data_IF_066108959381
#
_entry.id   IF_066108959381
#
_cell.length_a   1.000
_cell.length_b   1.000
_cell.length_c   1.000
_cell.angle_alpha   90.00
_cell.angle_beta   90.00
_cell.angle_gamma   90.00
#
_symmetry.space_group_name_H-M   'P 1'
#
loop_
_entity.id
_entity.type
_entity.pdbx_description
1 polymer ?
#
# COMPACT_ATOMS: atom_id res chain seq x y z
N UNK A 1 -12.14 84.96 -8.83
CA UNK A 1 -12.14 83.94 -7.90
C UNK A 1 -11.72 82.78 -8.63
N UNK A 2 -10.21 82.32 -7.43
CA UNK A 2 -9.34 81.12 -7.89
C UNK A 2 -10.09 80.07 -7.67
N UNK A 3 -10.69 78.93 -8.06
CA UNK A 3 -10.75 77.73 -7.30
C UNK A 3 -9.22 76.54 -7.22
N UNK A 4 -8.83 76.57 -6.51
CA UNK A 4 -7.77 75.62 -6.27
C UNK A 4 -8.57 74.36 -6.29
N UNK A 5 -7.99 73.39 -7.57
CA UNK A 5 -8.38 71.92 -7.52
C UNK A 5 -7.21 71.53 -6.93
N UNK A 6 -7.84 70.68 -5.97
CA UNK A 6 -6.73 69.74 -5.02
C UNK A 6 -6.78 68.06 -5.71
N UNK A 7 -5.17 67.96 -6.01
CA UNK A 7 -5.19 66.55 -6.64
C UNK A 7 -5.29 65.83 -5.82
N UNK A 8 -6.40 64.69 -5.77
CA UNK A 8 -6.16 63.38 -5.10
C UNK A 8 -5.70 62.53 -5.55
N UNK A 9 -4.32 62.28 -5.12
CA UNK A 9 -3.78 61.23 -5.67
C UNK A 9 -3.82 59.92 -4.94
N UNK A 10 -5.26 59.14 -5.78
CA UNK A 10 -5.57 57.50 -5.35
C UNK A 10 -4.24 57.01 -5.35
N UNK A 11 -3.62 56.14 -4.14
CA UNK A 11 -2.73 55.30 -3.86
C UNK A 11 -3.09 53.96 -4.14
N UNK A 12 -2.77 53.54 -5.71
CA UNK A 12 -3.23 52.12 -6.08
C UNK A 12 -2.07 51.60 -4.55
N UNK A 13 -2.50 50.71 -3.93
CA UNK A 13 -1.99 49.56 -3.68
C UNK A 13 -2.34 48.33 -4.20
N UNK A 14 -0.78 48.04 -5.15
CA UNK A 14 -0.60 46.74 -5.62
C UNK A 14 -0.49 45.87 -4.75
N UNK A 15 -1.51 45.37 -4.07
CA UNK A 15 -1.47 43.63 -3.39
C UNK A 15 -0.89 42.58 -4.32
N UNK A 16 0.42 42.93 -4.25
CA UNK A 16 1.11 41.52 -4.81
C UNK A 16 1.14 40.55 -4.09
N UNK A 17 0.04 40.12 -4.38
CA UNK A 17 -0.79 38.36 -3.53
C UNK A 17 0.65 37.71 -3.70
N UNK A 18 1.50 36.80 -2.53
CA UNK A 18 2.52 36.23 -3.00
C UNK A 18 1.94 34.96 -2.72
N UNK A 19 1.71 34.00 -3.49
CA UNK A 19 1.98 32.96 -3.89
C UNK A 19 2.42 32.44 -2.65
N UNK A 20 2.13 31.63 -1.62
CA UNK A 20 2.75 30.65 -1.18
C UNK A 20 2.75 29.63 -1.74
N UNK A 21 3.65 29.14 -2.26
CA UNK A 21 4.44 28.17 -2.75
C UNK A 21 4.57 27.29 -1.74
N UNK A 22 3.36 26.02 -2.03
CA UNK A 22 3.65 25.00 -0.83
C UNK A 22 4.98 24.71 -0.56
N UNK A 23 5.48 24.67 0.22
CA UNK A 23 7.10 24.71 0.53
C UNK A 23 7.33 23.31 -0.26
N UNK A 24 8.75 23.17 -0.22
CA UNK A 24 9.79 22.35 -0.93
C UNK A 24 9.89 21.79 0.24
N UNK A 25 9.37 20.26 0.21
CA UNK A 25 9.84 19.72 1.39
C UNK A 25 11.42 19.84 1.39
N UNK A 26 11.97 20.06 2.50
CA UNK A 26 13.21 20.22 2.90
C UNK A 26 13.76 19.15 2.56
N UNK A 27 14.58 18.68 1.46
CA UNK A 27 15.06 17.33 1.50
C UNK A 27 16.00 17.10 2.36
N UNK A 28 17.11 18.22 2.52
CA UNK A 28 18.42 17.74 3.51
C UNK A 28 17.61 17.99 5.16
N UNK A 29 16.82 18.16 5.56
CA UNK A 29 16.31 18.21 6.98
C UNK A 29 15.38 16.98 7.09
N UNK A 30 14.70 16.50 5.81
CA UNK A 30 14.26 15.40 6.09
C UNK A 30 15.27 13.97 6.55
N UNK A 31 16.40 14.59 5.19
CA UNK A 31 17.55 13.53 5.74
C UNK A 31 18.66 13.50 6.51
N UNK A 32 18.69 14.48 7.37
CA UNK A 32 18.98 14.84 8.77
C UNK A 32 18.19 14.16 9.74
N UNK A 33 16.86 14.64 9.76
CA UNK A 33 16.22 13.53 10.88
C UNK A 33 16.42 12.30 10.45
N UNK A 34 15.77 12.03 9.49
CA UNK A 34 16.12 10.34 8.99
C UNK A 34 17.57 9.54 9.61
N UNK A 35 18.65 10.49 9.25
CA UNK A 35 19.86 10.19 10.10
C UNK A 35 19.90 9.99 11.31
N UNK A 36 19.37 10.69 11.98
CA UNK A 36 18.76 11.07 13.13
C UNK A 36 18.31 10.19 14.25
N UNK A 37 17.07 9.67 13.30
CA UNK A 37 16.74 8.38 14.03
C UNK A 37 17.15 7.27 13.63
N UNK A 38 17.81 6.89 12.79
CA UNK A 38 18.53 5.62 12.23
C UNK A 38 19.70 5.65 13.31
N UNK A 39 20.72 6.57 13.85
CA UNK A 39 21.76 6.80 14.33
C UNK A 39 20.96 6.29 15.97
N UNK A 40 19.72 6.87 16.11
CA UNK A 40 18.92 6.79 17.59
C UNK A 40 18.42 5.33 17.94
N UNK A 41 18.10 4.48 16.88
CA UNK A 41 17.72 3.08 16.63
C UNK A 41 18.91 2.60 16.61
N UNK A 42 19.67 2.61 16.47
CA UNK A 42 21.47 2.12 16.63
C UNK A 42 21.72 2.10 17.92
N UNK A 43 21.40 3.12 18.16
CA UNK A 43 22.26 3.28 19.84
C UNK A 43 21.30 2.52 20.87
N UNK A 44 20.35 2.27 20.74
CA UNK A 44 19.16 1.48 21.35
C UNK A 44 19.25 -0.15 21.17
N UNK A 45 19.76 0.16 20.04
CA UNK A 45 20.07 -1.55 19.56
C UNK A 45 21.42 -1.94 20.33
N UNK A 46 22.26 -1.46 20.00
CA UNK A 46 23.69 -1.54 20.95
C UNK A 46 23.86 -1.01 22.16
N UNK A 47 23.32 -0.84 22.93
CA UNK A 47 22.89 -0.13 23.97
C UNK A 47 21.65 -0.01 24.84
N UNK A 48 20.63 -1.18 25.12
CA UNK A 48 19.38 -1.78 25.59
C UNK A 48 19.86 -0.99 27.01
N UNK A 49 18.59 -0.05 27.27
CA UNK A 49 18.39 0.43 28.55
C UNK A 49 17.81 -0.63 29.24
N UNK A 50 19.04 -0.70 30.40
CA UNK A 50 18.78 -2.31 31.03
C UNK A 50 17.50 -1.95 32.63
N UNK A 51 16.88 -0.54 32.64
CA UNK A 51 15.77 -0.47 33.18
C UNK A 51 14.86 -0.42 32.47
N UNK A 52 14.76 0.02 31.16
CA UNK A 52 13.51 -0.16 30.47
C UNK A 52 13.28 -1.77 30.32
N UNK A 53 14.40 -3.05 29.81
CA UNK A 53 13.77 -4.18 30.14
C UNK A 53 13.71 -4.49 31.28
N UNK A 54 14.66 -4.19 32.37
CA UNK A 54 13.99 -4.69 33.46
C UNK A 54 12.63 -4.37 33.82
N UNK A 55 11.84 -3.20 33.83
CA UNK A 55 10.56 -2.68 33.83
C UNK A 55 9.67 -3.86 32.87
N UNK A 56 10.25 -3.44 31.86
CA UNK A 56 9.29 -4.89 30.72
C UNK A 56 9.10 -6.18 31.01
N UNK A 57 9.94 -6.90 31.66
CA UNK A 57 10.21 -7.75 32.44
C UNK A 57 9.39 -8.17 33.42
N UNK A 58 9.55 -6.76 34.23
CA UNK A 58 8.37 -7.08 35.31
C UNK A 58 7.10 -6.82 35.42
N UNK A 59 6.60 -6.00 33.66
CA UNK A 59 5.04 -5.92 33.34
C UNK A 59 4.74 -6.88 33.16
N UNK A 60 5.80 -7.95 32.40
CA UNK A 60 5.06 -9.04 32.07
C UNK A 60 5.01 -10.33 32.87
N UNK A 61 5.97 -9.80 33.81
CA UNK A 61 5.74 -10.61 35.55
C UNK A 61 4.26 -10.98 36.31
N UNK A 62 4.04 -9.45 36.11
CA UNK A 62 2.61 -8.73 36.94
C UNK A 62 1.57 -8.97 36.02
N UNK A 63 1.61 -9.14 34.62
CA UNK A 63 0.04 -9.51 33.69
C UNK A 63 0.44 -10.46 33.11
N UNK A 64 0.58 -11.86 33.44
CA UNK A 64 0.85 -13.25 32.34
C UNK A 64 -0.13 -12.95 31.12
N UNK A 65 0.80 -12.76 30.14
CA UNK A 65 -0.60 -13.48 29.13
C UNK A 65 -1.36 -14.33 29.37
N UNK A 66 -2.53 -14.80 29.07
CA UNK A 66 -3.29 -15.67 29.19
C UNK A 66 -2.77 -16.66 27.98
N UNK A 67 -2.80 -17.89 28.44
CA UNK A 67 -2.02 -18.90 27.44
C UNK A 67 -2.66 -19.39 25.70
N UNK A 68 -3.85 -18.50 25.76
CA UNK A 68 -4.74 -18.20 24.80
C UNK A 68 -3.77 -17.42 23.58
N UNK A 69 -3.68 -15.87 24.49
CA UNK A 69 -2.42 -14.76 23.47
C UNK A 69 -1.68 -15.41 23.92
N UNK A 70 -0.71 -16.05 23.85
CA UNK A 70 0.65 -16.57 23.93
C UNK A 70 0.56 -17.10 22.62
N UNK A 71 -0.45 -18.21 22.35
CA UNK A 71 -0.71 -19.01 21.52
C UNK A 71 -0.94 -18.53 20.42
N UNK A 72 -2.22 -17.30 20.39
CA UNK A 72 -1.72 -16.09 19.23
C UNK A 72 -0.74 -15.33 19.00
N UNK A 73 0.05 -15.27 19.54
CA UNK A 73 1.23 -14.23 19.35
C UNK A 73 2.17 -14.94 18.59
N UNK A 74 2.47 -16.03 18.80
CA UNK A 74 3.28 -17.28 18.34
C UNK A 74 2.71 -17.70 17.41
N UNK A 75 1.52 -18.02 16.85
CA UNK A 75 1.24 -18.16 15.46
C UNK A 75 1.16 -17.03 14.61
N UNK A 76 1.13 -15.60 15.25
CA UNK A 76 1.06 -14.46 14.55
C UNK A 76 2.38 -14.59 14.12
N UNK A 77 3.90 -14.97 15.04
CA UNK A 77 4.84 -14.58 14.52
C UNK A 77 5.73 -15.47 13.69
N UNK A 78 4.94 -16.62 14.03
CA UNK A 78 5.42 -17.55 12.84
C UNK A 78 4.52 -17.75 11.43
N UNK A 79 3.33 -17.08 11.55
CA UNK A 79 2.80 -16.37 10.07
C UNK A 79 3.82 -14.99 9.61
N UNK A 80 4.13 -13.99 10.43
CA UNK A 80 5.06 -13.27 10.01
C UNK A 80 6.39 -14.28 9.48
N UNK A 81 6.98 -15.00 9.89
CA UNK A 81 8.18 -15.30 9.30
C UNK A 81 7.90 -16.53 8.32
N UNK A 82 7.39 -16.72 8.23
CA UNK A 82 6.89 -17.60 6.83
C UNK A 82 6.47 -16.53 5.95
N UNK A 83 5.64 -15.66 5.86
CA UNK A 83 5.56 -14.49 4.87
C UNK A 83 6.35 -13.76 4.77
N UNK A 84 7.61 -13.74 5.41
CA UNK A 84 8.77 -12.88 4.81
C UNK A 84 9.78 -13.67 4.46
N UNK A 85 9.94 -15.24 4.82
CA UNK A 85 10.91 -15.93 4.44
C UNK A 85 10.70 -16.89 2.45
N UNK A 86 9.23 -16.37 2.19
CA UNK A 86 8.62 -17.08 0.73
C UNK A 86 7.93 -15.85 0.20
N UNK A 87 8.35 -14.72 -0.13
CA UNK A 87 8.18 -14.08 -1.42
C UNK A 87 8.35 -15.00 -2.34
N UNK A 88 7.04 -15.66 -3.41
CA UNK A 88 6.97 -16.82 -4.48
C UNK A 88 7.84 -15.88 -5.39
N UNK A 89 8.63 -16.68 -5.93
CA UNK A 89 9.68 -16.65 -6.96
C UNK A 89 8.59 -16.08 -8.42
N UNK A 90 7.84 -16.12 -8.13
CA UNK A 90 6.30 -16.27 -9.25
C UNK A 90 5.04 -16.21 -9.25
N UNK A 91 4.40 -16.09 -9.13
CA UNK A 91 2.51 -15.32 -9.08
C UNK A 91 1.99 -13.81 -9.77
N UNK A 92 1.52 -13.30 -9.06
CA UNK A 92 0.49 -12.39 -9.62
C UNK A 92 -0.04 -11.42 -8.31
N UNK A 93 -0.08 -10.13 -8.69
CA UNK A 93 -1.10 -9.42 -7.50
C UNK A 93 -1.58 -8.27 -8.44
N UNK A 94 -3.05 -7.77 -7.89
CA UNK A 94 -3.66 -7.46 -8.49
C UNK A 94 -3.67 -5.85 -8.07
N UNK A 95 -3.46 -4.67 -8.22
CA UNK A 95 -3.34 -3.43 -7.88
C UNK A 95 -5.01 -3.02 -7.98
N UNK A 96 -5.40 -2.10 -6.74
CA UNK A 96 -6.36 -1.30 -6.47
C UNK A 96 -6.65 -0.08 -6.08
N UNK A 97 -8.26 0.87 -5.96
CA UNK A 97 -7.84 1.61 -4.93
C UNK A 97 -9.42 1.94 -4.63
N UNK A 98 -9.74 2.26 -3.54
CA UNK A 98 -11.01 2.50 -3.25
C UNK A 98 -11.76 3.63 -3.95
N UNK A 99 -10.75 4.44 -4.88
CA UNK A 99 -11.71 5.43 -5.29
C UNK A 99 -12.13 4.54 -6.79
N UNK A 100 -11.97 3.36 -6.67
CA UNK A 100 -12.69 2.54 -8.01
C UNK A 100 -14.09 2.53 -7.37
N UNK A 101 -15.70 2.64 -8.25
CA UNK A 101 -16.39 1.97 -7.81
C UNK A 101 -16.79 1.00 -7.21
N UNK A 102 -17.42 1.21 -5.84
CA UNK A 102 -17.55 -0.46 -5.54
C UNK A 102 -18.36 -1.34 -5.78
N UNK A 103 -19.33 -1.44 -7.03
CA UNK A 103 -19.36 -2.46 -7.77
C UNK A 103 -18.01 -2.70 -8.62
N UNK A 104 -17.48 -1.83 -9.35
CA UNK A 104 -16.22 -2.57 -10.38
C UNK A 104 -15.65 -2.83 -9.69
N UNK A 105 -14.84 -2.48 -8.38
CA UNK A 105 -14.33 -2.88 -7.03
C UNK A 105 -14.56 -4.20 -6.57
N UNK A 106 -16.03 -4.75 -6.30
CA UNK A 106 -16.60 -5.70 -5.86
C UNK A 106 -16.26 -7.43 -7.16
N UNK A 107 -16.26 -6.83 -7.97
CA UNK A 107 -16.08 -7.79 -9.25
C UNK A 107 -14.92 -7.93 -9.83
N UNK A 108 -13.84 -7.03 -9.35
CA UNK A 108 -12.38 -6.97 -9.72
C UNK A 108 -11.97 -7.89 -8.86
N UNK A 109 -12.51 -7.87 -7.13
CA UNK A 109 -11.97 -8.58 -6.04
C UNK A 109 -12.64 -9.80 -6.48
N UNK A 110 -13.57 -10.31 -6.82
CA UNK A 110 -14.23 -11.43 -7.06
C UNK A 110 -13.56 -12.38 -8.32
N UNK A 111 -12.85 -11.56 -8.97
CA UNK A 111 -12.16 -12.14 -9.75
C UNK A 111 -10.88 -12.36 -9.87
N UNK A 112 -10.11 -11.68 -8.74
CA UNK A 112 -8.66 -11.95 -8.55
C UNK A 112 -8.59 -12.70 -7.86
N UNK A 113 -10.15 -13.37 -6.78
CA UNK A 113 -10.36 -14.27 -5.86
C UNK A 113 -10.29 -15.81 -6.46
N UNK A 114 -11.03 -15.61 -7.25
CA UNK A 114 -11.24 -16.81 -8.26
C UNK A 114 -10.00 -17.63 -8.78
N UNK A 115 -8.64 -16.59 -9.05
CA UNK A 115 -7.54 -17.00 -9.44
C UNK A 115 -6.62 -17.31 -8.65
N UNK A 116 -6.86 -17.34 -7.45
CA UNK A 116 -6.04 -16.79 -6.14
C UNK A 116 -5.31 -15.76 -5.95
N UNK A 117 -5.81 -14.76 -6.67
CA UNK A 117 -4.32 -13.62 -6.81
C UNK A 117 -4.61 -12.17 -5.73
N UNK A 118 -3.96 -12.09 -4.80
CA UNK A 118 -3.55 -11.15 -4.18
C UNK A 118 -3.99 -10.16 -4.69
N UNK A 119 -5.03 -8.83 -3.65
CA UNK A 119 -5.64 -7.65 -4.37
C UNK A 119 -4.68 -6.74 -3.29
N UNK A 120 -3.39 -5.80 -3.93
CA UNK A 120 -3.18 -4.76 -2.67
C UNK A 120 -3.64 -3.15 -3.51
N UNK A 121 -3.40 -2.29 -2.00
CA UNK A 121 -3.84 -0.86 -1.83
C UNK A 121 -2.70 0.06 -2.06
N UNK A 122 -2.19 0.71 -2.90
CA UNK A 122 -1.27 1.74 -1.99
C UNK A 122 -1.00 2.74 -0.48
N UNK A 123 -1.91 2.62 -0.23
CA UNK A 123 -2.14 2.95 1.31
C UNK A 123 -3.33 3.12 1.62
N UNK A 124 -3.25 3.54 3.05
CA UNK A 124 -5.02 3.88 3.92
C UNK A 124 -6.16 4.56 2.60
N UNK A 125 -7.24 4.30 3.03
CA UNK A 125 -8.61 4.78 2.70
C UNK A 125 -8.33 6.53 3.57
N UNK A 126 -8.39 7.66 2.96
CA UNK A 126 -7.89 8.88 3.70
C UNK A 126 -7.27 9.13 4.79
N UNK A 127 -6.00 8.02 4.79
CA UNK A 127 -5.02 8.15 5.91
C UNK A 127 -5.37 7.73 7.24
N UNK A 128 -6.91 6.70 7.00
CA UNK A 128 -7.56 6.29 7.98
C UNK A 128 -7.43 4.76 7.86
N UNK A 129 -6.80 4.31 9.30
CA UNK A 129 -6.35 2.92 9.25
C UNK A 129 -8.42 2.25 9.42
N UNK A 130 -8.51 3.00 10.91
CA UNK A 130 -10.19 1.67 11.04
C UNK A 130 -11.09 2.10 9.36
N UNK A 131 -10.98 3.31 9.13
CA UNK A 131 -12.23 3.28 8.09
C UNK A 131 -11.70 2.61 6.81
N UNK A 132 -10.02 2.04 6.88
CA UNK A 132 -9.81 1.24 5.57
C UNK A 132 -10.09 -0.09 6.23
N UNK A 133 -9.78 -0.14 7.43
CA UNK A 133 -10.19 -1.91 7.59
C UNK A 133 -11.95 -2.08 7.83
N UNK A 134 -12.59 -1.27 7.85
CA UNK A 134 -14.43 -1.29 7.93
C UNK A 134 -14.61 -1.49 6.58
N UNK A 135 -13.81 -1.18 5.89
CA UNK A 135 -14.44 -1.07 4.03
C UNK A 135 -13.56 -2.33 3.76
N UNK A 136 -12.88 -3.08 3.85
CA UNK A 136 -11.85 -4.51 3.90
C UNK A 136 -12.72 -5.50 4.41
N UNK A 137 -13.48 -5.16 5.62
CA UNK A 137 -13.97 -6.35 7.16
C UNK A 137 -15.43 -6.42 5.73
N UNK A 138 -15.92 -4.95 5.16
CA UNK A 138 -17.43 -5.65 4.59
C UNK A 138 -17.07 -5.72 3.53
N UNK A 139 -16.30 -5.64 2.59
CA UNK A 139 -15.51 -6.86 1.41
C UNK A 139 -15.70 -8.03 1.60
N UNK A 140 -15.28 -8.57 2.78
CA UNK A 140 -15.04 -9.73 3.71
C UNK A 140 -16.33 -10.79 3.67
N UNK A 141 -16.60 -9.74 4.47
CA UNK A 141 -18.43 -10.33 4.84
C UNK A 141 -19.73 -10.65 3.54
N UNK A 142 -19.16 -9.88 2.91
CA UNK A 142 -19.97 -10.09 1.42
C UNK A 142 -19.66 -11.45 0.29
N UNK A 143 -18.45 -11.78 0.67
CA UNK A 143 -17.57 -12.77 0.31
C UNK A 143 -17.29 -12.58 -0.54
N UNK A 144 -16.27 -11.27 -1.35
CA UNK A 144 -15.97 -11.07 -2.30
C UNK A 144 -14.76 -10.94 -2.33
N UNK A 145 -13.98 -11.37 -1.08
CA UNK A 145 -12.50 -11.15 -1.12
C UNK A 145 -12.13 -11.74 0.39
N UNK A 146 -10.97 -12.41 0.25
CA UNK A 146 -10.53 -13.36 1.21
C UNK A 146 -9.56 -11.98 2.34
N UNK A 147 -9.08 -10.89 2.03
CA UNK A 147 -8.73 -9.64 2.39
C UNK A 147 -8.07 -9.27 1.37
N UNK A 148 -7.16 -7.82 1.62
CA UNK A 148 -6.75 -6.92 0.85
C UNK A 148 -5.30 -6.88 1.81
N UNK A 149 -4.32 -6.56 0.88
CA UNK A 149 -3.24 -6.29 1.14
C UNK A 149 -2.96 -4.43 1.31
N UNK A 150 -2.23 -4.07 2.50
CA UNK A 150 -1.71 -2.55 1.94
C UNK A 150 -0.39 -2.81 1.58
N UNK A 151 0.48 -2.60 0.62
CA UNK A 151 1.90 -2.40 0.48
C UNK A 151 2.41 -1.36 -0.67
N UNK A 152 2.73 -0.21 -0.01
CA UNK A 152 3.36 0.96 -1.03
C UNK A 152 4.26 0.81 -2.29
N UNK A 153 5.23 -0.89 -1.55
CA UNK A 153 6.54 -0.91 -2.01
C UNK A 153 6.11 -1.41 -3.31
N UNK A 154 5.05 -2.25 -3.51
CA UNK A 154 4.69 -3.23 -4.39
C UNK A 154 4.47 -2.33 -5.75
N UNK A 155 3.86 -1.30 -5.45
CA UNK A 155 3.52 -0.15 -6.65
C UNK A 155 4.67 0.81 -7.06
N UNK A 156 5.40 0.74 -6.07
CA UNK A 156 6.99 1.18 -6.37
C UNK A 156 7.97 0.42 -7.23
N UNK A 157 7.81 -0.93 -7.20
CA UNK A 157 8.42 -1.78 -7.52
C UNK A 157 8.16 -2.27 -8.74
N UNK A 158 6.94 -2.64 -9.11
CA UNK A 158 6.72 -2.44 -10.57
C UNK A 158 5.59 -1.48 -11.76
N UNK A 159 6.05 -0.17 -11.07
CA UNK A 159 6.19 1.42 -11.38
C UNK A 159 4.56 1.36 -11.60
N UNK A 160 3.66 0.74 -10.52
CA UNK A 160 2.44 1.28 -10.93
C UNK A 160 1.74 2.75 -10.70
N UNK A 161 1.43 3.18 -11.16
CA UNK A 161 1.01 4.90 -11.21
C UNK A 161 -0.84 5.05 -11.17
N UNK A 162 -1.50 4.15 -11.99
CA UNK A 162 -2.47 4.02 -12.29
C UNK A 162 -3.43 2.32 -12.21
N UNK A 163 -4.39 2.52 -11.72
CA UNK A 163 -5.45 1.39 -10.77
C UNK A 163 -6.52 1.85 -11.68
N UNK A 164 -6.97 0.31 -12.13
CA UNK A 164 -6.78 -1.29 -12.07
C UNK A 164 -5.70 -1.71 -12.67
N UNK A 165 -4.81 -2.12 -12.52
CA UNK A 165 -3.76 -3.10 -12.89
C UNK A 165 -3.47 -4.35 -12.30
N UNK A 166 -3.14 -5.45 -13.42
CA UNK A 166 -2.51 -7.07 -13.46
C UNK A 166 -0.81 -7.07 -13.22
N UNK A 167 -0.52 -7.28 -12.19
CA UNK A 167 0.96 -7.72 -12.77
C UNK A 167 1.17 -9.37 -12.47
N UNK A 168 1.90 -9.91 -13.42
CA UNK A 168 2.00 -10.99 -13.25
C UNK A 168 3.69 -11.07 -13.41
N UNK A 169 4.26 -11.67 -12.12
CA UNK A 169 6.25 -11.68 -12.13
C UNK A 169 6.31 -13.47 -12.04
N UNK A 170 7.49 -13.56 -12.80
CA UNK A 170 8.41 -14.73 -13.04
C UNK A 170 9.82 -14.41 -12.71
N UNK A 171 10.88 -15.47 -12.90
CA UNK A 171 11.92 -15.37 -12.30
C UNK A 171 13.10 -14.54 -13.77
N UNK A 172 12.36 -14.51 -15.10
CA UNK A 172 12.42 -13.75 -16.54
C UNK A 172 11.91 -11.95 -16.24
N UNK A 173 11.10 -11.42 -15.01
CA UNK A 173 10.56 -10.83 -15.06
C UNK A 173 9.04 -10.11 -14.55
N UNK A 174 8.72 -8.86 -15.27
CA UNK A 174 7.01 -8.96 -14.60
C UNK A 174 6.39 -8.28 -16.10
N UNK A 175 5.33 -9.00 -16.46
CA UNK A 175 4.05 -8.03 -17.34
C UNK A 175 3.05 -7.22 -16.72
N UNK A 176 2.77 -6.28 -16.90
CA UNK A 176 1.75 -5.14 -16.47
C UNK A 176 0.33 -4.93 -17.46
N UNK A 177 -0.24 -5.78 -16.69
CA UNK A 177 -1.76 -5.15 -17.68
C UNK A 177 -2.54 -4.13 -17.08
N UNK A 178 -2.46 -3.04 -17.78
CA UNK A 178 -3.23 -1.52 -16.74
C UNK A 178 -4.70 -1.57 -17.56
N UNK A 179 -5.82 -0.88 -16.75
CA UNK A 179 -6.68 -1.05 -17.47
C UNK A 179 -8.25 -1.69 -17.27
N UNK A 180 -9.41 -1.37 -16.72
CA UNK A 180 -10.71 -2.25 -16.36
C UNK A 180 -10.43 -3.59 -17.14
N UNK A 181 -10.07 -4.43 -17.80
CA UNK A 181 -10.16 -5.59 -18.12
C UNK A 181 -10.48 -6.76 -17.45
N UNK A 182 -11.32 -7.50 -17.45
CA UNK A 182 -11.59 -8.72 -16.67
C UNK A 182 -9.93 -9.89 -16.72
N UNK A 183 -9.75 -9.96 -15.19
CA UNK A 183 -8.78 -10.74 -14.63
C UNK A 183 -8.25 -12.12 -15.97
N UNK A 184 -9.23 -12.75 -16.07
CA UNK A 184 -9.01 -13.37 -17.35
C UNK A 184 -8.33 -13.03 -18.80
N UNK A 185 -8.86 -12.33 -19.20
CA UNK A 185 -8.46 -11.58 -20.33
C UNK A 185 -7.35 -10.83 -20.33
N UNK A 186 -7.01 -10.48 -19.24
CA UNK A 186 -5.55 -9.90 -18.82
C UNK A 186 -4.55 -11.55 -18.80
N UNK A 187 -4.88 -12.02 -18.02
CA UNK A 187 -4.00 -13.25 -17.76
C UNK A 187 -3.63 -13.92 -19.54
N UNK A 188 -5.12 -14.05 -19.57
CA UNK A 188 -5.01 -14.76 -21.70
C UNK A 188 -3.82 -13.97 -22.39
N UNK A 189 -3.81 -12.41 -22.28
CA UNK A 189 -3.04 -11.45 -22.80
C UNK A 189 -1.41 -12.00 -22.27
N UNK A 190 -1.18 -11.76 -20.90
CA UNK A 190 0.13 -12.51 -20.49
C UNK A 190 0.19 -13.77 -20.87
N UNK A 191 -0.43 -14.67 -21.12
CA UNK A 191 0.07 -15.89 -21.59
C UNK A 191 -0.06 -16.02 -23.00
N UNK A 192 -0.19 -15.21 -23.90
CA UNK A 192 0.05 -15.11 -25.28
C UNK A 192 1.45 -14.56 -25.56
N UNK A 193 1.47 -13.37 -24.65
CA UNK A 193 2.42 -12.77 -25.66
C UNK A 193 3.56 -12.02 -24.53
N UNK A 194 3.05 -12.51 -23.20
CA UNK A 194 4.18 -11.76 -22.09
C UNK A 194 5.38 -12.50 -21.78
N UNK A 195 6.49 -12.26 -21.04
CA UNK A 195 7.42 -12.79 -20.40
C UNK A 195 7.18 -13.85 -19.16
N UNK A 196 6.17 -13.54 -18.78
CA UNK A 196 5.66 -14.40 -17.61
C UNK A 196 4.54 -15.49 -17.94
N UNK A 197 4.46 -15.81 -19.35
CA UNK A 197 3.80 -16.82 -19.99
C UNK A 197 2.96 -18.01 -19.36
N UNK A 198 3.96 -18.93 -18.53
CA UNK A 198 3.88 -19.95 -17.77
C UNK A 198 3.50 -20.00 -16.60
N UNK A 199 3.29 -18.30 -16.06
CA UNK A 199 2.70 -18.32 -14.45
C UNK A 199 1.49 -18.03 -14.81
N UNK A 200 0.56 -16.95 -15.81
CA UNK A 200 -0.57 -16.79 -16.86
C UNK A 200 -1.28 -17.95 -16.85
N UNK A 201 -0.66 -18.71 -17.50
CA UNK A 201 -1.41 -20.14 -18.07
C UNK A 201 -1.79 -21.16 -16.37
N UNK A 202 -0.49 -21.09 -15.32
CA UNK A 202 -0.60 -22.21 -14.60
C UNK A 202 -2.27 -20.88 -13.68
N UNK A 203 -2.40 -20.08 -13.74
CA UNK A 203 -3.29 -19.09 -12.96
C UNK A 203 -4.38 -19.22 -13.49
N UNK A 204 -4.74 -19.54 -14.89
CA UNK A 204 -5.72 -20.16 -15.62
C UNK A 204 -6.47 -21.09 -15.64
N UNK A 205 -5.26 -22.19 -15.61
CA UNK A 205 -5.06 -24.12 -15.68
C UNK A 205 -6.04 -24.09 -13.72
N UNK A 206 -5.41 -23.66 -13.14
CA UNK A 206 -5.71 -23.77 -11.66
C UNK A 206 -7.20 -23.33 -11.25
N UNK A 207 -7.51 -22.27 -12.36
CA UNK A 207 -9.23 -21.79 -12.17
C UNK A 207 -9.87 -22.34 -12.80
N UNK A 208 -9.68 -23.59 -13.57
CA UNK A 208 -10.54 -24.04 -14.75
C UNK A 208 -10.57 -23.60 -16.00
N UNK A 209 -9.41 -22.56 -16.43
CA UNK A 209 -9.44 -21.82 -17.09
C UNK A 209 -8.75 -21.98 -18.06
N UNK A 210 -9.10 -22.64 -19.62
CA UNK A 210 -7.83 -23.12 -20.25
C UNK A 210 -7.37 -21.87 -20.88
N UNK A 211 -6.11 -21.44 -21.40
CA UNK A 211 -5.77 -20.47 -22.42
C UNK A 211 -6.01 -21.02 -23.94
N UNK A 212 -6.99 -20.03 -24.48
CA UNK A 212 -7.09 -20.28 -25.39
C UNK A 212 -5.96 -20.27 -26.61
#
# INVERSE_FOLDING_TARGET
MRRKIKYLTILIMIISGTVWAAGSVNTTENRQFLKQQENLSRQLREKPDHQLKAWTEQQVQANPLVQSDRHFLDDLARKQQTSQADKPEQGAVYFISFSIPEEGLKRMLGETRRYGIPATLRGMRDNDLKATADAVLSLVKDGVTDGVQIDPTLFTTYGIRSVPALVVYCRQGYDVIRGNLRVKQALEKVATAGDCRQVAAGLLDGAGDKPK
#
